data_IF_553610037262
#
_entry.id   IF_553610037262
#
_cell.length_a   1.000
_cell.length_b   1.000
_cell.length_c   1.000
_cell.angle_alpha   90.00
_cell.angle_beta   90.00
_cell.angle_gamma   90.00
#
_symmetry.space_group_name_H-M   'P 1'
#
loop_
_entity.id
_entity.type
_entity.pdbx_description
1 polymer ?
#
# COMPACT_ATOMS: atom_id res chain seq x y z
N UNK A 1 -60.83 67.72 23.69
CA UNK A 1 -59.90 67.30 21.69
C UNK A 1 -59.01 66.52 22.44
N UNK A 2 -58.77 65.27 21.79
CA UNK A 2 -57.85 64.48 22.11
C UNK A 2 -57.25 64.26 20.61
N UNK A 3 -56.06 64.69 20.56
CA UNK A 3 -55.57 64.28 19.40
C UNK A 3 -54.45 62.74 19.64
N UNK A 4 -54.72 61.76 19.15
CA UNK A 4 -54.60 60.29 18.74
C UNK A 4 -53.34 60.48 17.63
N UNK A 5 -52.08 60.34 18.09
CA UNK A 5 -50.59 59.89 17.40
C UNK A 5 -50.45 58.82 16.94
N UNK A 6 -50.30 57.99 15.76
CA UNK A 6 -50.36 56.75 15.02
C UNK A 6 -48.83 56.50 14.74
N UNK A 7 -48.42 56.06 15.71
CA UNK A 7 -47.06 55.41 15.65
C UNK A 7 -47.15 54.42 15.00
N UNK A 8 -46.18 54.89 13.27
CA UNK A 8 -45.96 54.00 12.34
C UNK A 8 -44.90 53.22 12.75
N UNK A 9 -44.81 51.33 13.09
CA UNK A 9 -43.58 51.26 13.58
C UNK A 9 -42.98 50.91 12.00
N UNK A 10 -41.90 50.92 11.46
CA UNK A 10 -41.25 50.31 10.17
C UNK A 10 -40.63 49.21 10.75
N UNK A 11 -40.90 47.77 10.65
CA UNK A 11 -40.32 46.90 10.48
C UNK A 11 -39.22 47.09 9.25
N UNK A 12 -37.97 47.17 9.44
CA UNK A 12 -37.05 46.85 8.64
C UNK A 12 -36.77 45.30 8.89
N UNK A 13 -37.37 44.09 7.73
CA UNK A 13 -37.00 42.64 7.30
C UNK A 13 -35.40 42.71 6.99
N UNK A 14 -34.00 42.45 8.03
CA UNK A 14 -33.15 42.09 7.98
C UNK A 14 -32.83 40.76 7.15
N UNK A 15 -32.92 40.51 5.67
CA UNK A 15 -32.50 39.11 5.58
C UNK A 15 -31.58 38.69 5.41
N UNK A 16 -31.11 37.74 6.26
CA UNK A 16 -29.71 36.84 6.63
C UNK A 16 -30.04 35.95 5.30
N UNK A 17 -29.05 36.31 4.47
CA UNK A 17 -28.64 35.51 3.82
C UNK A 17 -27.77 34.44 4.18
N UNK A 18 -28.13 33.30 4.33
CA UNK A 18 -27.94 32.04 4.61
C UNK A 18 -26.08 31.79 3.70
N UNK A 19 -25.03 32.16 4.50
CA UNK A 19 -23.77 31.29 3.36
C UNK A 19 -24.03 30.06 4.32
N UNK A 20 -24.54 29.39 3.15
CA UNK A 20 -24.07 27.60 3.03
C UNK A 20 -22.58 27.49 2.52
N UNK A 21 -22.02 26.80 4.24
CA UNK A 21 -20.87 26.51 4.26
C UNK A 21 -21.12 25.07 3.63
N UNK A 22 -20.02 25.37 2.56
CA UNK A 22 -20.28 23.63 1.70
C UNK A 22 -19.05 22.98 2.80
N UNK A 23 -19.96 22.08 3.41
CA UNK A 23 -18.77 21.42 4.19
C UNK A 23 -17.96 20.40 3.72
N UNK A 24 -16.84 20.68 3.17
CA UNK A 24 -15.87 19.59 2.60
C UNK A 24 -15.74 18.74 3.39
N UNK A 25 -16.07 16.88 2.91
CA UNK A 25 -15.89 16.39 3.69
C UNK A 25 -14.00 16.23 3.71
N UNK A 26 -13.81 15.39 4.80
CA UNK A 26 -12.36 14.97 4.94
C UNK A 26 -11.97 14.19 3.97
N UNK A 27 -10.96 14.34 3.39
CA UNK A 27 -11.13 13.64 2.08
C UNK A 27 -9.85 12.07 3.08
N UNK A 28 -10.60 10.69 3.32
CA UNK A 28 -10.35 9.71 3.54
C UNK A 28 -8.72 9.38 2.96
N UNK A 29 -7.99 9.65 4.09
CA UNK A 29 -6.43 9.02 3.54
C UNK A 29 -6.51 7.39 2.66
N UNK A 30 -6.19 7.38 1.48
CA UNK A 30 -6.58 5.87 1.10
C UNK A 30 -5.48 5.23 1.87
N UNK A 31 -6.06 3.66 2.20
CA UNK A 31 -5.68 2.83 2.83
C UNK A 31 -4.17 3.04 2.59
N UNK A 32 -2.67 2.44 3.20
CA UNK A 32 -1.16 2.23 2.76
C UNK A 32 -1.22 0.72 1.64
N UNK A 33 -0.77 1.47 0.60
CA UNK A 33 0.19 -0.14 -0.45
C UNK A 33 0.95 -0.59 0.78
N UNK A 34 0.41 -2.24 0.67
CA UNK A 34 1.27 -2.94 1.80
C UNK A 34 1.30 -4.57 1.20
N UNK A 35 2.54 -5.36 1.82
CA UNK A 35 2.69 -6.57 1.43
C UNK A 35 2.79 -7.29 2.39
N UNK A 36 2.49 -8.53 2.31
CA UNK A 36 2.19 -9.45 3.75
C UNK A 36 2.91 -10.71 3.04
N UNK A 37 3.25 -11.77 4.13
CA UNK A 37 3.39 -13.26 4.28
C UNK A 37 2.52 -14.27 5.24
N UNK A 38 2.15 -15.05 4.54
CA UNK A 38 1.58 -16.56 5.64
C UNK A 38 2.97 -16.80 6.34
N UNK A 39 3.92 -16.62 5.63
CA UNK A 39 5.11 -17.94 5.95
C UNK A 39 6.08 -16.95 7.44
N UNK A 40 6.11 -15.66 7.57
CA UNK A 40 6.92 -14.77 8.26
C UNK A 40 6.43 -13.76 8.36
N UNK A 41 6.27 -12.99 9.34
CA UNK A 41 6.16 -11.22 9.80
C UNK A 41 7.21 -10.52 9.31
N UNK A 42 7.34 -9.32 9.39
CA UNK A 42 7.75 -8.38 9.34
C UNK A 42 9.12 -8.38 10.30
N UNK A 43 10.45 -8.09 9.99
CA UNK A 43 11.47 -8.04 10.78
C UNK A 43 11.74 -10.12 10.58
N UNK A 44 11.00 -10.70 11.08
CA UNK A 44 10.90 -12.30 11.17
C UNK A 44 12.17 -13.08 9.71
N UNK A 45 12.41 -13.59 10.70
CA UNK A 45 13.44 -14.69 9.46
C UNK A 45 12.36 -15.74 8.56
N UNK A 46 13.05 -15.92 7.18
CA UNK A 46 12.91 -16.40 6.65
C UNK A 46 12.48 -18.19 7.18
N UNK A 47 12.54 -19.09 6.49
CA UNK A 47 12.39 -20.73 6.74
C UNK A 47 13.72 -20.78 5.72
N UNK A 48 14.19 -21.91 6.18
CA UNK A 48 15.93 -22.79 5.44
C UNK A 48 15.61 -23.10 3.71
N UNK A 49 14.19 -23.69 3.68
CA UNK A 49 13.65 -23.44 2.89
C UNK A 49 13.75 -22.73 1.71
N UNK A 50 13.37 -21.50 1.72
CA UNK A 50 13.67 -20.29 1.26
C UNK A 50 15.36 -20.18 0.61
N UNK A 51 16.30 -20.77 1.45
CA UNK A 51 17.80 -20.08 1.08
C UNK A 51 17.53 -20.62 -0.47
N UNK A 52 18.83 -20.32 -1.05
CA UNK A 52 19.11 -21.07 -2.31
C UNK A 52 19.58 -22.23 -2.65
N UNK A 53 19.78 -22.93 -3.62
CA UNK A 53 20.00 -24.48 -3.83
C UNK A 53 21.04 -24.63 -4.19
N UNK A 54 22.41 -23.70 -4.58
CA UNK A 54 23.58 -23.67 -5.24
C UNK A 54 24.51 -24.64 -4.48
N UNK A 55 24.14 -25.91 -5.32
CA UNK A 55 25.04 -27.31 -4.46
C UNK A 55 27.32 -26.66 -3.97
N UNK A 56 27.23 -25.69 -4.71
CA UNK A 56 28.92 -25.25 -4.55
C UNK A 56 29.04 -24.19 -3.78
N UNK A 57 27.77 -23.03 -3.47
CA UNK A 57 27.44 -22.61 -2.62
C UNK A 57 27.68 -22.69 -0.82
N UNK A 58 28.21 -22.88 -0.50
CA UNK A 58 28.37 -23.19 1.31
C UNK A 58 27.07 -22.18 1.89
N UNK A 59 26.32 -21.26 1.76
CA UNK A 59 25.41 -20.15 2.43
C UNK A 59 23.83 -20.74 1.58
N UNK A 60 24.19 -21.37 0.42
CA UNK A 60 22.98 -22.09 -0.59
C UNK A 60 21.93 -23.32 0.20
N UNK A 61 21.83 -23.53 1.35
CA UNK A 61 21.63 -24.29 1.99
C UNK A 61 19.98 -24.86 2.30
N UNK A 62 19.38 -24.21 1.69
CA UNK A 62 18.01 -24.43 1.38
C UNK A 62 17.01 -24.91 0.07
N UNK A 63 15.78 -25.11 -0.43
CA UNK A 63 15.03 -25.64 -1.72
C UNK A 63 15.01 -24.61 -2.54
N UNK A 64 15.57 -23.29 -2.48
CA UNK A 64 15.13 -22.32 -3.31
C UNK A 64 13.42 -22.38 -3.52
N UNK A 65 12.98 -22.07 -2.47
CA UNK A 65 11.21 -22.18 -2.39
C UNK A 65 10.72 -20.86 -2.32
N UNK A 66 10.65 -19.90 -3.07
CA UNK A 66 10.04 -18.54 -2.83
C UNK A 66 8.75 -18.81 -1.98
N UNK A 67 8.61 -17.67 -1.10
CA UNK A 67 7.80 -17.48 0.11
C UNK A 67 6.76 -17.16 0.11
N UNK A 68 5.35 -17.52 0.40
CA UNK A 68 3.78 -16.64 -0.05
C UNK A 68 3.92 -15.38 0.08
N UNK A 69 3.09 -14.58 -0.98
CA UNK A 69 3.37 -12.93 -1.01
C UNK A 69 2.09 -12.69 -1.14
N UNK A 70 1.50 -11.50 0.12
CA UNK A 70 0.30 -10.87 -0.71
C UNK A 70 0.29 -9.38 -0.79
N UNK A 71 -0.43 -8.73 -1.48
CA UNK A 71 -0.33 -7.49 -1.52
C UNK A 71 -1.55 -6.56 -1.64
N UNK A 72 -2.22 -5.75 -1.16
CA UNK A 72 -3.41 -4.67 -1.16
C UNK A 72 -2.97 -3.05 -1.06
N UNK A 73 -3.83 -2.59 -1.50
CA UNK A 73 -4.09 -1.04 -1.67
C UNK A 73 -3.17 -0.36 -2.78
N UNK A 74 -3.15 -1.11 -3.66
CA UNK A 74 -2.14 -0.59 -4.93
C UNK A 74 -2.68 0.75 -5.09
N UNK A 75 -1.82 1.67 -5.25
CA UNK A 75 -2.37 3.05 -6.28
C UNK A 75 -3.15 3.19 -7.00
N UNK A 76 -3.95 3.63 -7.40
CA UNK A 76 -4.63 4.22 -8.64
C UNK A 76 -3.70 4.04 -10.02
N UNK A 77 -3.88 3.56 -10.81
CA UNK A 77 -3.12 3.89 -12.03
C UNK A 77 -2.30 2.81 -11.93
N UNK A 78 -1.79 1.94 -11.16
CA UNK A 78 -0.70 1.16 -11.08
C UNK A 78 -0.67 0.19 -12.68
N UNK A 79 0.31 -0.48 -13.39
CA UNK A 79 0.22 -0.67 -14.87
C UNK A 79 0.87 -2.39 -14.30
N UNK A 80 2.16 -2.17 -13.11
CA UNK A 80 2.64 -3.47 -13.04
C UNK A 80 3.67 -3.51 -11.45
N UNK A 81 3.81 -4.37 -11.12
CA UNK A 81 4.68 -4.37 -10.02
C UNK A 81 6.32 -4.55 -10.41
N UNK A 82 6.77 -4.75 -9.47
CA UNK A 82 8.58 -5.53 -8.94
C UNK A 82 8.68 -6.17 -7.68
N UNK A 83 8.88 -7.24 -7.35
CA UNK A 83 9.71 -7.54 -6.54
C UNK A 83 11.02 -7.73 -6.26
N UNK A 84 11.65 -6.94 -5.08
CA UNK A 84 13.15 -7.35 -4.66
C UNK A 84 13.45 -7.76 -3.51
N UNK A 85 14.42 -8.70 -3.05
CA UNK A 85 14.68 -9.06 -1.99
C UNK A 85 15.75 -8.96 -1.83
N UNK A 86 16.61 -7.78 -1.02
CA UNK A 86 17.97 -7.17 -0.99
C UNK A 86 18.21 -7.46 0.50
N UNK A 87 19.47 -8.59 0.70
CA UNK A 87 20.45 -7.87 1.72
C UNK A 87 21.31 -7.17 1.95
N UNK A 88 20.97 -6.10 2.96
CA UNK A 88 21.77 -5.03 2.91
C UNK A 88 23.05 -5.15 3.41
N UNK A 89 22.95 -6.25 4.16
CA UNK A 89 24.85 -6.57 4.83
C UNK A 89 25.48 -7.53 4.12
N UNK A 90 24.62 -8.03 3.00
CA UNK A 90 25.44 -8.98 1.98
C UNK A 90 27.11 -8.21 1.00
N UNK A 91 27.67 -9.16 0.79
CA UNK A 91 29.51 -8.44 0.28
C UNK A 91 30.05 -7.49 1.34
N UNK A 92 30.04 -7.32 2.98
CA UNK A 92 30.90 -6.51 3.06
C UNK A 92 29.33 -4.84 3.54
N UNK A 93 28.44 -4.96 3.53
CA UNK A 93 28.04 -3.58 3.52
C UNK A 93 27.47 -3.20 1.63
N UNK A 94 28.14 -3.67 0.71
CA UNK A 94 27.62 -3.43 -0.67
C UNK A 94 25.87 -3.59 -0.90
N UNK A 95 25.56 -4.89 -0.41
CA UNK A 95 24.47 -5.30 -0.66
C UNK A 95 24.40 -6.63 -1.96
N UNK A 96 23.26 -7.30 -1.98
CA UNK A 96 22.85 -8.57 -2.30
C UNK A 96 21.25 -8.52 -2.91
N UNK A 97 21.35 -8.43 -3.99
CA UNK A 97 19.85 -8.71 -4.51
C UNK A 97 19.98 -10.36 -4.72
N UNK A 98 18.80 -10.68 -3.66
CA UNK A 98 18.68 -12.05 -3.74
C UNK A 98 17.38 -12.68 -4.70
N UNK A 99 16.34 -12.05 -5.19
CA UNK A 99 15.81 -12.58 -6.10
C UNK A 99 15.05 -11.11 -6.67
N UNK A 100 14.75 -11.22 -7.89
CA UNK A 100 14.28 -9.92 -8.36
C UNK A 100 13.40 -10.86 -9.42
N UNK A 101 11.61 -9.77 -9.47
CA UNK A 101 10.93 -10.81 -10.41
C UNK A 101 10.47 -8.95 -10.61
N UNK A 102 10.22 -8.75 -12.21
CA UNK A 102 9.73 -7.85 -13.02
C UNK A 102 8.67 -8.14 -13.96
N UNK A 103 7.82 -6.98 -14.39
CA UNK A 103 6.32 -7.31 -15.18
C UNK A 103 5.45 -8.40 -14.37
N UNK A 104 5.43 -8.25 -13.31
CA UNK A 104 4.26 -8.63 -12.89
C UNK A 104 2.80 -7.75 -12.79
N UNK A 105 1.73 -8.37 -13.83
CA UNK A 105 0.80 -7.40 -13.77
C UNK A 105 -0.28 -7.17 -12.75
N UNK A 106 -0.71 -5.73 -13.38
CA UNK A 106 -1.43 -5.43 -12.06
C UNK A 106 -2.67 -6.16 -11.31
N UNK A 107 -3.62 -7.30 -12.01
CA UNK A 107 -4.19 -7.92 -11.84
C UNK A 107 -3.85 -8.83 -10.85
N UNK A 108 -2.85 -9.05 -10.81
CA UNK A 108 -2.21 -9.97 -9.73
C UNK A 108 -1.99 -9.74 -8.06
N UNK A 109 -2.39 -10.28 -7.49
CA UNK A 109 -2.36 -9.64 -5.81
C UNK A 109 -1.60 -10.04 -4.76
N UNK A 110 -0.90 -11.43 -5.40
CA UNK A 110 -0.42 -12.48 -4.29
C UNK A 110 0.70 -13.54 -4.89
N UNK A 111 1.56 -13.89 -4.72
CA UNK A 111 1.78 -15.58 -5.03
C UNK A 111 1.65 -16.47 -4.18
N UNK A 112 1.36 -17.82 -4.46
CA UNK A 112 1.43 -18.82 -3.34
C UNK A 112 2.61 -19.27 -3.35
N UNK A 113 3.23 -20.13 -2.56
CA UNK A 113 4.40 -20.55 -1.98
C UNK A 113 5.04 -21.62 -2.67
N UNK A 114 6.03 -21.07 -3.49
CA UNK A 114 6.81 -21.78 -4.47
C UNK A 114 6.63 -21.75 -5.95
N UNK A 115 5.64 -20.68 -6.53
CA UNK A 115 5.06 -20.14 -7.46
C UNK A 115 6.23 -19.45 -8.17
N UNK A 116 6.62 -18.69 -7.45
CA UNK A 116 7.82 -17.88 -8.30
C UNK A 116 9.37 -17.89 -7.97
N UNK A 117 9.39 -19.65 -7.84
CA UNK A 117 10.82 -20.32 -7.33
C UNK A 117 11.56 -20.30 -8.61
N UNK A 118 11.20 -20.56 -10.34
CA UNK A 118 11.82 -20.53 -11.22
C UNK A 118 11.13 -19.53 -12.20
N UNK A 119 12.20 -18.97 -12.89
CA UNK A 119 11.85 -17.94 -14.17
C UNK A 119 10.53 -18.43 -15.10
N UNK A 120 9.66 -17.50 -15.22
CA UNK A 120 8.30 -17.96 -16.05
C UNK A 120 8.61 -16.98 -17.27
N UNK A 121 7.98 -17.64 -18.38
CA UNK A 121 8.39 -16.87 -19.60
C UNK A 121 7.18 -16.08 -19.80
N UNK A 122 6.49 -15.70 -18.76
CA UNK A 122 4.79 -14.93 -18.83
C UNK A 122 5.15 -13.79 -18.60
#
# INVERSE_FOLDING_TARGET
MTKNYYLRALCMAFGITGLALAGGQPAQAAEPFTISSSAFKDGGMLQVKNAGNIKKNPNCVGDNVSPPLAWKNAPEGTKSYAITMRDLAGRGGLGVDHWVIYGIPASVTGFAEGEASKPSDK
#
